data_IF_612504270808
#
_entry.id   IF_612504270808
#
_cell.length_a   1.000
_cell.length_b   1.000
_cell.length_c   1.000
_cell.angle_alpha   90.00
_cell.angle_beta   90.00
_cell.angle_gamma   90.00
#
_symmetry.space_group_name_H-M   'P 1'
#
loop_
_entity.id
_entity.type
_entity.pdbx_description
1 polymer ?
#
# COMPACT_ATOMS: atom_id res chain seq x y z
N UNK A 1 -40.01 13.04 49.79
CA UNK A 1 -38.69 12.62 49.97
C UNK A 1 -38.05 11.99 48.83
N UNK A 2 -37.50 12.61 47.91
CA UNK A 2 -37.00 11.46 46.55
C UNK A 2 -35.35 12.02 46.05
N UNK A 3 -34.54 10.90 46.32
CA UNK A 3 -33.15 11.74 46.50
C UNK A 3 -33.07 11.78 44.62
N UNK A 4 -32.95 13.06 44.13
CA UNK A 4 -31.89 13.10 43.03
C UNK A 4 -30.66 12.60 43.37
N UNK A 5 -30.14 11.90 42.35
CA UNK A 5 -28.68 10.71 42.11
C UNK A 5 -28.90 12.00 41.04
N UNK A 6 -27.15 12.59 41.18
CA UNK A 6 -26.64 13.35 40.40
C UNK A 6 -25.88 11.86 39.77
N UNK A 7 -25.39 11.46 38.51
CA UNK A 7 -24.51 10.81 37.93
C UNK A 7 -23.90 11.71 37.05
N UNK A 8 -22.87 12.24 37.13
CA UNK A 8 -22.03 13.06 35.97
C UNK A 8 -21.32 11.62 35.29
N UNK A 9 -21.85 11.70 34.07
CA UNK A 9 -21.04 10.79 33.08
C UNK A 9 -20.65 12.21 32.18
N UNK A 10 -19.14 11.91 32.31
CA UNK A 10 -18.50 12.50 31.09
C UNK A 10 -18.51 11.64 30.07
N UNK A 11 -19.15 12.37 28.61
CA UNK A 11 -19.48 11.70 27.76
C UNK A 11 -17.92 12.03 27.18
N UNK A 12 -16.67 10.82 27.12
CA UNK A 12 -15.83 10.87 26.18
C UNK A 12 -16.58 10.81 24.74
N UNK A 13 -16.44 11.49 23.85
CA UNK A 13 -16.69 11.60 22.43
C UNK A 13 -15.07 10.67 21.53
N UNK A 14 -15.54 9.48 21.92
CA UNK A 14 -15.04 8.32 21.23
C UNK A 14 -15.50 9.18 19.77
N UNK A 15 -14.40 10.23 18.71
CA UNK A 15 -14.23 10.13 17.42
C UNK A 15 -13.90 9.01 17.32
N UNK A 16 -15.03 7.71 16.63
CA UNK A 16 -14.70 6.57 15.80
C UNK A 16 -14.11 6.77 15.07
N UNK A 17 -13.12 6.16 14.28
CA UNK A 17 -11.83 6.18 13.10
C UNK A 17 -13.01 6.56 12.29
N UNK A 18 -12.78 7.23 11.39
CA UNK A 18 -13.55 7.24 10.36
C UNK A 18 -13.51 6.29 9.38
N UNK A 19 -14.48 5.11 9.32
CA UNK A 19 -13.92 3.79 8.19
C UNK A 19 -14.42 4.51 7.05
N UNK A 20 -13.11 4.74 6.41
CA UNK A 20 -12.48 4.83 4.74
C UNK A 20 -13.52 3.52 4.55
N UNK A 21 -14.31 3.71 3.41
CA UNK A 21 -14.50 2.38 2.73
C UNK A 21 -13.96 2.08 1.93
N UNK A 22 -13.20 0.99 1.95
CA UNK A 22 -12.56 0.21 1.07
C UNK A 22 -12.70 -0.79 0.18
N UNK A 23 -12.72 -0.01 -0.83
CA UNK A 23 -13.18 -1.02 -2.12
C UNK A 23 -12.29 -1.96 -2.66
N UNK A 24 -12.59 -3.05 -2.65
CA UNK A 24 -12.16 -4.64 -3.01
C UNK A 24 -12.89 -4.82 -4.56
N UNK A 25 -11.62 -4.72 -5.89
CA UNK A 25 -12.38 -5.11 -7.53
C UNK A 25 -11.43 -6.69 -7.33
N UNK A 26 -12.92 -7.22 -8.33
CA UNK A 26 -12.01 -8.97 -8.75
C UNK A 26 -11.70 -8.27 -10.16
N UNK A 27 -10.46 -8.70 -10.32
CA UNK A 27 -10.39 -8.63 -11.88
C UNK A 27 -8.82 -9.36 -12.12
N UNK A 28 -8.25 -9.40 -13.60
CA UNK A 28 -7.01 -9.15 -13.88
C UNK A 28 -5.99 -8.49 -13.45
N UNK A 29 -5.31 -8.40 -12.66
CA UNK A 29 -3.84 -7.58 -12.34
C UNK A 29 -3.56 -6.71 -13.35
N UNK A 30 -3.16 -7.10 -14.52
CA UNK A 30 -2.80 -6.51 -16.06
C UNK A 30 -3.99 -5.63 -16.27
N UNK A 31 -5.20 -5.71 -16.29
CA UNK A 31 -6.31 -5.14 -16.32
C UNK A 31 -6.70 -4.21 -15.73
N UNK A 32 -6.77 -4.24 -14.32
CA UNK A 32 -7.16 -3.49 -13.25
C UNK A 32 -6.88 -2.23 -13.34
N UNK A 33 -8.02 -1.28 -12.67
CA UNK A 33 -7.19 0.28 -12.79
C UNK A 33 -6.87 -0.06 -11.63
N UNK A 34 -5.72 0.80 -11.35
CA UNK A 34 -4.66 1.31 -10.19
C UNK A 34 -4.58 2.28 -9.61
N UNK A 35 -4.88 3.66 -10.64
CA UNK A 35 -4.43 4.40 -10.18
C UNK A 35 -4.57 5.49 -8.95
N UNK A 36 -6.10 4.92 -8.30
CA UNK A 36 -6.26 5.26 -6.89
C UNK A 36 -5.41 4.78 -5.96
N UNK A 37 -5.00 3.31 -6.20
CA UNK A 37 -4.36 2.46 -5.35
C UNK A 37 -3.49 3.08 -4.44
N UNK A 38 -3.49 3.22 -3.16
CA UNK A 38 -2.35 3.73 -1.95
C UNK A 38 -1.41 2.95 -1.51
N UNK A 39 -1.67 1.74 -1.66
CA UNK A 39 -0.99 0.63 -1.37
C UNK A 39 -1.47 -0.85 -2.27
N UNK A 40 -0.32 -1.83 -2.38
CA UNK A 40 -0.34 -2.94 -3.07
C UNK A 40 0.34 -3.94 -2.05
N UNK A 41 0.04 -5.30 -2.29
CA UNK A 41 0.17 -6.25 -1.67
C UNK A 41 0.47 -7.00 -2.99
N UNK A 42 1.51 -7.75 -3.24
CA UNK A 42 1.87 -8.60 -4.28
C UNK A 42 2.19 -9.84 -3.53
N UNK A 43 0.70 -10.97 -3.83
CA UNK A 43 1.69 -12.62 -3.19
C UNK A 43 2.48 -13.18 -4.66
N UNK A 44 3.50 -12.73 -5.29
CA UNK A 44 4.21 -13.00 -5.67
C UNK A 44 4.83 -13.83 -6.59
N UNK A 45 5.00 -15.13 -5.14
CA UNK A 45 5.67 -15.89 -5.16
C UNK A 45 6.06 -17.27 -6.26
N UNK A 46 4.85 -17.20 -6.89
CA UNK A 46 4.47 -18.10 -8.25
C UNK A 46 4.47 -17.11 -9.57
N UNK A 47 5.04 -15.92 -9.30
CA UNK A 47 4.71 -14.84 -10.75
C UNK A 47 5.70 -15.29 -11.54
N UNK A 48 5.87 -15.68 -12.69
CA UNK A 48 7.34 -15.80 -13.67
C UNK A 48 7.66 -14.70 -13.69
N UNK A 49 9.11 -14.30 -14.63
CA UNK A 49 9.65 -13.31 -14.63
C UNK A 49 9.18 -11.98 -15.29
N UNK A 50 8.73 -12.57 -16.67
CA UNK A 50 7.79 -11.70 -17.27
C UNK A 50 6.36 -10.88 -16.97
N UNK A 51 5.75 -11.87 -16.51
CA UNK A 51 4.59 -11.20 -15.38
C UNK A 51 5.16 -10.04 -14.42
N UNK A 52 5.74 -10.36 -14.03
CA UNK A 52 6.39 -9.57 -12.68
C UNK A 52 7.29 -8.16 -13.54
N UNK A 53 7.94 -8.40 -14.77
CA UNK A 53 8.09 -6.99 -15.72
C UNK A 53 6.60 -6.26 -15.57
N UNK A 54 6.16 -7.18 -16.65
CA UNK A 54 4.63 -6.36 -17.02
C UNK A 54 3.74 -5.80 -15.57
N UNK A 55 3.62 -6.57 -14.89
CA UNK A 55 2.99 -5.71 -13.66
C UNK A 55 4.24 -4.31 -12.98
N UNK A 56 5.41 -4.45 -12.55
CA UNK A 56 6.10 -3.58 -12.75
C UNK A 56 6.12 -2.36 -13.62
N UNK A 57 6.24 -2.56 -14.80
CA UNK A 57 5.37 -1.77 -15.57
C UNK A 57 4.09 -0.88 -15.62
N UNK A 58 3.26 -1.93 -15.73
CA UNK A 58 2.06 -1.10 -15.14
C UNK A 58 1.36 -0.27 -14.13
N UNK A 59 2.55 -0.53 -12.73
CA UNK A 59 2.75 0.11 -11.82
C UNK A 59 3.06 1.62 -11.60
N UNK A 60 4.74 1.23 -12.38
CA UNK A 60 5.03 2.43 -12.80
C UNK A 60 4.40 3.65 -13.50
N UNK A 61 3.45 2.91 -14.19
CA UNK A 61 2.69 3.89 -15.25
C UNK A 61 1.25 4.68 -14.64
N UNK A 62 0.89 3.36 -14.34
CA UNK A 62 -0.64 3.87 -13.67
C UNK A 62 -0.88 4.13 -12.42
N UNK A 63 0.11 3.85 -11.51
CA UNK A 63 0.08 4.02 -9.51
C UNK A 63 0.45 4.77 -9.64
N UNK A 64 0.19 6.02 -9.81
CA UNK A 64 0.49 7.63 -9.14
C UNK A 64 0.38 7.86 -7.73
N UNK A 65 -0.85 7.36 -7.33
CA UNK A 65 -0.78 7.63 -5.58
C UNK A 65 -0.63 6.24 -4.86
N UNK A 66 0.39 5.59 -5.22
CA UNK A 66 1.25 4.73 -4.58
C UNK A 66 2.07 5.03 -3.96
N UNK A 67 1.90 4.85 -2.33
CA UNK A 67 2.77 4.81 -1.38
C UNK A 67 3.60 3.33 -0.52
N UNK A 68 3.17 2.59 -1.31
CA UNK A 68 3.63 1.73 -0.57
C UNK A 68 3.04 0.16 -1.73
N UNK A 69 4.32 -0.28 -1.92
CA UNK A 69 4.24 -1.55 -2.69
C UNK A 69 5.06 -2.81 -1.39
N UNK A 70 4.11 -4.24 -1.58
CA UNK A 70 4.85 -5.19 -0.90
C UNK A 70 4.87 -6.25 -1.59
N UNK A 71 5.63 -6.69 -1.56
CA UNK A 71 6.14 -8.12 -2.75
C UNK A 71 6.63 -9.02 -1.75
N UNK A 72 6.57 -10.75 -2.57
CA UNK A 72 7.32 -11.60 -1.86
C UNK A 72 8.48 -12.03 -3.06
N UNK A 73 8.75 -11.21 -3.97
CA UNK A 73 9.38 -11.60 -4.62
C UNK A 73 10.22 -9.94 -4.91
N UNK A 74 11.61 -9.68 -5.29
CA UNK A 74 12.28 -8.71 -5.61
C UNK A 74 11.76 -8.21 -6.73
N UNK A 75 10.99 -6.91 -7.17
CA UNK A 75 11.23 -6.05 -8.35
C UNK A 75 12.29 -5.94 -9.19
N UNK A 76 11.91 -6.39 -10.95
CA UNK A 76 13.19 -6.65 -11.77
C UNK A 76 13.70 -4.81 -11.77
N UNK A 77 15.00 -4.64 -12.18
CA UNK A 77 15.86 -3.70 -11.63
C UNK A 77 15.35 -2.79 -12.78
N UNK A 78 14.62 -3.10 -13.86
CA UNK A 78 15.04 -2.18 -15.04
C UNK A 78 14.11 -1.28 -15.04
N UNK A 79 13.54 -0.55 -14.02
CA UNK A 79 12.73 0.81 -14.19
C UNK A 79 12.91 1.17 -12.54
N UNK A 80 13.60 2.08 -12.59
CA UNK A 80 13.80 2.83 -11.29
C UNK A 80 12.91 3.76 -10.46
N UNK A 81 11.40 3.75 -11.06
CA UNK A 81 10.70 4.72 -10.32
C UNK A 81 10.29 3.86 -8.64
N UNK A 82 10.32 2.96 -8.30
CA UNK A 82 10.17 2.16 -7.44
C UNK A 82 11.66 2.13 -6.42
N UNK A 83 11.59 2.62 -5.32
CA UNK A 83 13.20 2.82 -4.10
C UNK A 83 12.42 1.91 -3.59
N UNK A 84 13.44 0.72 -3.18
CA UNK A 84 13.12 -0.43 -1.82
C UNK A 84 13.39 0.28 -0.85
N UNK A 85 12.69 0.30 0.45
CA UNK A 85 12.65 0.53 1.52
C UNK A 85 13.22 -0.11 2.94
N UNK A 86 13.12 -1.70 2.20
CA UNK A 86 13.70 -2.64 3.52
C UNK A 86 12.53 -3.73 2.77
N UNK A 87 13.18 -4.47 4.19
CA UNK A 87 11.87 -6.05 4.24
C UNK A 87 11.59 -6.34 5.42
N UNK A 88 10.02 -7.25 5.70
CA UNK A 88 9.52 -7.17 6.70
C UNK A 88 9.58 -8.89 6.76
N UNK A 89 9.64 -9.27 8.10
CA UNK A 89 10.04 -11.32 7.59
C UNK A 89 7.68 -11.15 8.46
N UNK A 90 6.90 -11.83 7.60
CA UNK A 90 5.98 -12.00 7.93
C UNK A 90 5.68 -13.73 8.29
N UNK A 91 4.90 -14.50 9.65
CA UNK A 91 4.60 -15.57 9.09
C UNK A 91 3.73 -15.85 7.99
N UNK A 92 4.22 -17.09 7.37
CA UNK A 92 3.02 -17.37 6.78
C UNK A 92 2.50 -18.87 6.97
N UNK A 93 1.65 -19.21 6.38
CA UNK A 93 0.65 -21.09 7.06
C UNK A 93 1.72 -21.73 6.40
N UNK A 94 2.35 -21.41 5.17
CA UNK A 94 3.26 -22.42 4.88
C UNK A 94 4.90 -22.08 5.15
N UNK A 95 5.49 -21.48 5.51
CA UNK A 95 6.68 -21.33 6.59
C UNK A 95 6.98 -21.38 7.91
N UNK A 96 5.63 -21.37 9.05
CA UNK A 96 5.67 -21.29 10.35
C UNK A 96 6.45 -20.08 10.36
N UNK A 97 6.86 -20.22 11.76
CA UNK A 97 7.74 -18.64 12.31
C UNK A 97 9.07 -18.97 11.70
N UNK A 98 9.63 -19.36 10.70
CA UNK A 98 10.31 -19.02 10.09
C UNK A 98 10.16 -17.62 8.71
N UNK A 99 9.07 -17.89 8.88
CA UNK A 99 8.49 -16.88 7.54
C UNK A 99 8.79 -16.37 6.47
N UNK A 100 8.08 -15.29 6.05
CA UNK A 100 8.68 -14.99 4.59
C UNK A 100 9.38 -13.56 4.71
N UNK A 101 10.32 -12.98 3.54
CA UNK A 101 10.47 -11.92 3.68
C UNK A 101 9.71 -11.11 2.14
N UNK A 102 8.85 -9.65 3.40
CA UNK A 102 8.12 -9.06 2.31
C UNK A 102 9.17 -7.93 2.02
N UNK A 103 9.14 -7.26 0.61
CA UNK A 103 9.55 -6.29 0.34
C UNK A 103 9.41 -5.45 -0.06
N UNK A 104 9.49 -4.00 0.84
CA UNK A 104 8.53 -2.85 0.70
C UNK A 104 9.51 -1.86 -0.28
N UNK A 105 8.47 -1.36 -0.88
CA UNK A 105 9.07 -0.31 -1.97
C UNK A 105 8.25 0.85 -1.78
N UNK A 106 8.77 2.40 -1.94
CA UNK A 106 7.84 3.59 -2.12
C UNK A 106 8.00 3.94 -3.90
N UNK A 107 7.40 4.65 -4.14
CA UNK A 107 7.31 5.15 -5.45
C UNK A 107 8.38 6.08 -5.07
N UNK A 108 9.70 6.31 -5.86
CA UNK A 108 10.59 8.12 -5.83
C UNK A 108 9.40 9.33 -6.71
N UNK A 109 8.51 10.29 -5.90
CA UNK A 109 8.24 11.27 -7.10
C UNK A 109 9.17 11.85 -7.12
N UNK A 110 9.73 11.90 -8.59
CA UNK A 110 10.51 12.87 -9.19
C UNK A 110 9.51 14.30 -9.20
N UNK A 111 10.63 15.19 -7.99
CA UNK A 111 10.00 16.39 -8.01
C UNK A 111 10.21 17.25 -9.16
N UNK A 112 9.14 17.55 -10.12
CA UNK A 112 9.33 18.46 -11.26
C UNK A 112 8.68 19.80 -10.26
N UNK A 113 10.18 20.33 -9.45
CA UNK A 113 9.70 21.37 -8.99
C UNK A 113 9.88 22.56 -10.40
N UNK A 114 9.56 22.82 -10.92
CA UNK A 114 9.38 24.04 -12.64
C UNK A 114 9.40 25.25 -11.45
N UNK A 115 10.84 26.02 -11.41
CA UNK A 115 10.87 27.23 -11.68
C UNK A 115 10.25 27.47 -12.74
N UNK A 116 9.43 28.61 -12.14
CA UNK A 116 8.80 29.43 -13.13
C UNK A 116 9.43 30.51 -12.51
N UNK A 117 10.60 30.95 -12.44
CA UNK A 117 10.70 32.14 -13.23
C UNK A 117 9.87 33.35 -13.25
N UNK A 118 9.32 34.27 -13.02
CA UNK A 118 8.56 35.04 -13.75
C UNK A 118 8.97 36.47 -13.99
N UNK A 119 9.32 37.23 -14.91
CA UNK A 119 9.98 38.19 -14.89
C UNK A 119 9.29 39.24 -13.94
#
# INVERSE_FOLDING_TARGET
MGNLVLSHNTTQLWLAPVLQDVKLVEGDMLAADVGEATHIFLSSLCFGPQLMEQITEKLSKEAVKLQCLATLRALPRSNSVFRYTGAVFAEMTWTGVEGTAIRLYSLTRICALENSDHP
#
